data_IF_439507475498
#
_entry.id   IF_439507475498
#
_cell.length_a   1.000
_cell.length_b   1.000
_cell.length_c   1.000
_cell.angle_alpha   90.00
_cell.angle_beta   90.00
_cell.angle_gamma   90.00
#
_symmetry.space_group_name_H-M   'P 1'
#
loop_
_entity.id
_entity.type
_entity.pdbx_description
1 polymer ?
#
# COMPACT_ATOMS: atom_id res chain seq x y z
N UNK A 1 -12.52 88.16 1.70
CA UNK A 1 -11.38 87.55 2.80
C UNK A 1 -11.20 85.76 2.14
N UNK A 2 -9.86 85.84 1.91
CA UNK A 2 -9.10 84.39 1.78
C UNK A 2 -8.66 84.27 3.25
N UNK A 3 -7.78 83.58 3.57
CA UNK A 3 -7.23 81.75 2.88
C UNK A 3 -8.07 80.64 3.36
N UNK A 4 -8.37 79.73 2.74
CA UNK A 4 -7.42 78.42 2.29
C UNK A 4 -6.18 78.22 3.07
N UNK A 5 -6.40 76.77 3.75
CA UNK A 5 -4.91 76.23 3.93
C UNK A 5 -4.90 76.19 5.33
N UNK A 6 -4.43 74.97 6.26
CA UNK A 6 -3.76 74.07 6.00
C UNK A 6 -4.40 72.68 6.48
N UNK A 7 -4.11 71.54 6.23
CA UNK A 7 -3.16 70.31 6.83
C UNK A 7 -3.88 69.45 7.49
N UNK A 8 -4.20 68.22 6.90
CA UNK A 8 -3.48 67.18 6.98
C UNK A 8 -4.59 66.29 8.27
N UNK A 9 -5.86 65.31 8.12
CA UNK A 9 -5.61 64.04 8.44
C UNK A 9 -6.47 63.34 7.51
N UNK A 10 -6.34 63.00 6.41
CA UNK A 10 -6.51 62.28 5.62
C UNK A 10 -5.18 61.04 5.40
N UNK A 11 -4.95 61.10 6.79
CA UNK A 11 -3.44 59.70 6.91
C UNK A 11 -4.69 59.59 8.73
N UNK A 12 -5.32 58.02 8.34
CA UNK A 12 -4.94 57.29 8.50
C UNK A 12 -5.80 55.59 7.54
N UNK A 13 -7.04 56.11 7.07
CA UNK A 13 -8.23 55.74 6.30
C UNK A 13 -7.96 54.92 4.95
N UNK A 14 -6.60 55.61 4.62
CA UNK A 14 -6.83 54.53 3.24
C UNK A 14 -6.39 53.34 3.40
N UNK A 15 -5.39 53.16 4.61
CA UNK A 15 -5.39 51.53 4.78
C UNK A 15 -6.80 50.66 5.43
N UNK A 16 -7.60 51.09 5.57
CA UNK A 16 -9.02 50.22 6.38
C UNK A 16 -9.86 50.60 4.95
N UNK A 17 -9.70 51.50 4.00
CA UNK A 17 -10.59 51.14 2.69
C UNK A 17 -10.12 50.21 1.39
N UNK A 18 -8.66 50.45 1.60
CA UNK A 18 -7.96 49.35 0.76
C UNK A 18 -7.74 47.90 1.24
N UNK A 19 -7.57 47.78 2.91
CA UNK A 19 -7.67 46.46 3.14
C UNK A 19 -8.74 46.47 3.01
N UNK A 20 -9.86 46.75 3.20
CA UNK A 20 -11.72 46.10 3.50
C UNK A 20 -12.22 45.87 1.94
N UNK A 21 -11.80 46.61 0.57
CA UNK A 21 -11.91 46.27 -0.44
C UNK A 21 -10.92 44.81 -0.72
N UNK A 22 -9.52 45.05 -0.09
CA UNK A 22 -8.37 43.64 -0.63
C UNK A 22 -9.21 42.52 0.57
N UNK A 23 -9.82 42.94 1.40
CA UNK A 23 -10.45 41.87 2.24
C UNK A 23 -11.95 41.28 1.75
N UNK A 24 -12.45 42.40 1.36
CA UNK A 24 -13.55 41.62 0.62
C UNK A 24 -13.82 41.01 -0.74
N UNK A 25 -12.50 41.62 -1.56
CA UNK A 25 -12.22 40.03 -2.53
C UNK A 25 -11.85 39.22 -1.96
N UNK A 26 -10.94 39.18 -1.38
CA UNK A 26 -9.96 38.16 -1.15
C UNK A 26 -11.31 36.80 0.24
N UNK A 27 -12.10 37.80 0.89
CA UNK A 27 -13.04 36.80 1.17
C UNK A 27 -14.43 36.21 0.61
N UNK A 28 -14.54 37.13 -0.79
CA UNK A 28 -15.61 36.84 -1.54
C UNK A 28 -14.96 35.72 -2.90
N UNK A 29 -13.16 35.76 -3.25
CA UNK A 29 -13.14 34.78 -3.77
C UNK A 29 -12.71 33.30 -2.29
N UNK A 30 -12.41 33.75 -1.20
CA UNK A 30 -12.75 32.43 -0.75
C UNK A 30 -13.80 31.71 -0.38
N UNK A 31 -14.95 32.52 -0.26
CA UNK A 31 -16.21 31.97 -0.61
C UNK A 31 -16.56 30.96 -1.72
N UNK A 32 -16.20 31.87 -2.97
CA UNK A 32 -16.49 31.40 -4.59
C UNK A 32 -15.89 29.99 -4.28
N UNK A 33 -14.41 29.98 -4.12
CA UNK A 33 -13.52 28.93 -3.87
C UNK A 33 -14.05 27.93 -3.15
N UNK A 34 -14.53 27.88 -1.79
CA UNK A 34 -14.84 27.42 -1.02
C UNK A 34 -16.50 26.84 -1.32
N UNK A 35 -17.10 27.17 -2.44
CA UNK A 35 -18.58 27.00 -3.11
C UNK A 35 -18.33 26.03 -4.45
N UNK A 36 -17.25 26.75 -5.34
CA UNK A 36 -16.68 25.85 -6.30
C UNK A 36 -15.94 24.31 -5.98
N UNK A 37 -15.39 24.64 -4.51
CA UNK A 37 -14.74 23.24 -4.24
C UNK A 37 -15.77 22.42 -3.65
N UNK A 38 -16.99 22.74 -2.96
CA UNK A 38 -18.07 22.06 -2.93
C UNK A 38 -18.72 21.85 -4.11
N UNK A 39 -18.96 22.38 -5.43
CA UNK A 39 -19.17 21.60 -6.42
C UNK A 39 -18.48 20.86 -7.02
N UNK A 40 -17.15 20.83 -7.34
CA UNK A 40 -16.11 19.95 -7.40
C UNK A 40 -16.34 18.58 -6.41
N UNK A 41 -16.54 18.52 -5.86
CA UNK A 41 -16.70 17.51 -4.74
C UNK A 41 -18.16 16.76 -5.01
N UNK A 42 -18.99 17.16 -5.37
CA UNK A 42 -20.41 16.92 -5.73
C UNK A 42 -20.15 16.51 -7.08
N UNK A 43 -19.56 16.71 -8.05
CA UNK A 43 -19.11 16.04 -9.69
C UNK A 43 -18.67 14.69 -9.52
N UNK A 44 -17.97 14.99 -8.36
CA UNK A 44 -16.81 13.82 -8.25
C UNK A 44 -17.35 12.51 -7.60
N UNK A 45 -18.04 13.37 -6.56
CA UNK A 45 -18.82 11.72 -5.85
C UNK A 45 -20.28 11.52 -7.14
N UNK A 46 -21.02 12.77 -7.89
CA UNK A 46 -21.52 12.18 -9.00
C UNK A 46 -20.56 11.07 -10.06
N UNK A 47 -20.01 11.39 -10.14
CA UNK A 47 -18.85 10.33 -11.40
C UNK A 47 -18.59 9.53 -10.96
N UNK A 48 -18.36 9.21 -9.45
CA UNK A 48 -17.95 8.00 -8.94
C UNK A 48 -19.13 7.26 -8.89
N UNK A 49 -20.00 7.76 -8.62
CA UNK A 49 -22.03 7.24 -8.80
C UNK A 49 -22.15 6.43 -9.67
N UNK A 50 -21.95 7.43 -11.48
CA UNK A 50 -22.05 6.83 -12.26
C UNK A 50 -21.39 5.85 -12.90
N UNK A 51 -20.04 5.85 -12.42
CA UNK A 51 -19.08 5.05 -12.50
C UNK A 51 -19.52 3.58 -11.90
N UNK A 52 -19.47 3.43 -10.79
CA UNK A 52 -20.16 2.55 -9.64
C UNK A 52 -21.76 1.64 -10.76
N UNK A 53 -22.66 2.88 -10.87
CA UNK A 53 -24.17 2.11 -11.49
C UNK A 53 -23.64 1.31 -12.67
N UNK A 54 -22.46 2.12 -13.98
CA UNK A 54 -22.46 1.27 -15.05
C UNK A 54 -21.56 0.37 -14.28
N UNK A 55 -20.97 -0.07 -14.08
CA UNK A 55 -20.31 -1.33 -13.29
C UNK A 55 -21.39 -2.31 -12.66
N UNK A 56 -22.06 -1.68 -11.93
CA UNK A 56 -23.15 -2.78 -11.75
C UNK A 56 -24.45 -3.00 -12.53
N UNK A 57 -24.65 -2.42 -13.09
CA UNK A 57 -25.67 -2.75 -14.85
C UNK A 57 -24.73 -3.98 -15.43
N UNK A 58 -23.07 -3.49 -15.69
CA UNK A 58 -22.58 -4.87 -16.45
C UNK A 58 -22.78 -6.07 -15.79
N UNK A 59 -22.11 -5.92 -14.43
CA UNK A 59 -21.84 -7.11 -13.69
C UNK A 59 -23.74 -7.80 -13.85
N UNK A 60 -24.70 -7.25 -13.43
CA UNK A 60 -26.32 -7.97 -13.33
C UNK A 60 -26.45 -8.36 -14.76
N UNK A 61 -25.93 -7.76 -16.16
CA UNK A 61 -26.03 -8.47 -17.08
C UNK A 61 -25.15 -9.79 -17.46
N UNK A 62 -23.83 -9.70 -17.01
CA UNK A 62 -22.66 -10.76 -17.08
C UNK A 62 -23.48 -11.79 -16.10
N UNK A 63 -23.71 -11.82 -15.05
CA UNK A 63 -24.57 -12.70 -13.92
C UNK A 63 -25.54 -12.97 -14.19
N UNK A 64 -26.37 -12.57 -15.52
CA UNK A 64 -27.68 -13.46 -15.82
C UNK A 64 -27.17 -14.21 -17.43
N UNK A 65 -26.45 -14.15 -18.07
CA UNK A 65 -25.67 -14.91 -18.57
C UNK A 65 -24.90 -15.98 -18.68
N UNK A 66 -25.75 -16.81 -18.78
CA UNK A 66 -24.96 -18.46 -18.33
C UNK A 66 -23.67 -18.73 -19.13
N UNK A 67 -23.70 -18.33 -20.69
CA UNK A 67 -22.18 -18.74 -21.06
C UNK A 67 -20.97 -17.96 -20.34
N UNK A 68 -21.36 -16.40 -20.07
CA UNK A 68 -20.42 -15.91 -19.28
C UNK A 68 -20.22 -16.46 -17.80
N UNK A 69 -21.13 -16.77 -17.12
CA UNK A 69 -21.03 -17.56 -15.78
C UNK A 69 -20.04 -19.10 -16.00
N UNK A 70 -20.67 -19.72 -17.20
CA UNK A 70 -19.46 -21.17 -17.36
C UNK A 70 -18.20 -20.54 -17.76
N UNK A 71 -17.71 -19.82 -18.57
CA UNK A 71 -15.92 -19.24 -18.92
C UNK A 71 -15.76 -18.73 -17.19
N UNK A 72 -16.33 -17.69 -17.01
CA UNK A 72 -16.10 -17.30 -15.38
C UNK A 72 -15.83 -18.46 -15.12
N UNK A 73 -16.04 -19.67 -14.40
CA UNK A 73 -16.05 -20.62 -13.65
C UNK A 73 -14.79 -21.46 -13.98
N UNK A 74 -14.96 -21.50 -15.75
CA UNK A 74 -13.78 -22.49 -16.31
C UNK A 74 -12.25 -21.71 -16.39
N UNK A 75 -12.64 -20.46 -15.93
CA UNK A 75 -10.86 -19.83 -16.30
C UNK A 75 -10.56 -19.41 -14.45
N UNK A 76 -11.98 -19.72 -13.75
CA UNK A 76 -11.24 -20.00 -12.39
C UNK A 76 -10.90 -21.20 -11.60
N UNK A 77 -11.43 -22.66 -12.06
CA UNK A 77 -11.17 -23.89 -11.83
C UNK A 77 -9.41 -24.10 -12.78
N UNK A 78 -9.52 -23.32 -14.01
CA UNK A 78 -8.06 -23.30 -14.74
C UNK A 78 -6.98 -23.00 -13.92
N UNK A 79 -7.22 -21.34 -13.36
CA UNK A 79 -6.54 -21.10 -12.07
C UNK A 79 -6.08 -21.72 -11.12
N UNK A 80 -6.99 -22.13 -10.66
CA UNK A 80 -7.07 -22.92 -9.68
C UNK A 80 -5.79 -24.12 -9.52
N UNK A 81 -6.02 -25.06 -10.61
CA UNK A 81 -5.29 -25.62 -10.84
C UNK A 81 -3.96 -25.30 -11.32
N UNK A 82 -3.72 -24.27 -11.61
CA UNK A 82 -2.49 -23.71 -12.14
C UNK A 82 -1.87 -23.10 -10.67
N UNK A 83 -2.73 -23.08 -9.84
CA UNK A 83 -1.88 -22.68 -8.74
C UNK A 83 -1.41 -24.08 -7.75
N UNK A 84 -2.48 -24.57 -7.90
CA UNK A 84 -2.13 -26.61 -6.93
C UNK A 84 -1.29 -27.46 -7.68
N UNK A 85 -2.12 -27.85 -9.19
CA UNK A 85 -1.50 -28.78 -9.20
C UNK A 85 -0.31 -28.91 -10.23
N UNK A 86 0.13 -27.91 -10.75
CA UNK A 86 1.38 -27.30 -11.61
C UNK A 86 2.49 -26.62 -10.65
N UNK A 87 3.91 -26.98 -11.13
CA UNK A 87 5.09 -26.41 -10.26
C UNK A 87 5.44 -25.04 -10.80
N UNK A 88 5.68 -25.56 -11.94
CA UNK A 88 6.77 -24.17 -13.05
C UNK A 88 5.88 -23.27 -12.69
N UNK A 89 4.54 -23.00 -13.23
CA UNK A 89 3.84 -22.28 -13.40
C UNK A 89 2.98 -21.63 -12.18
N UNK A 90 3.00 -22.17 -11.54
CA UNK A 90 2.08 -21.64 -10.15
C UNK A 90 2.96 -20.73 -9.13
N UNK A 91 2.52 -19.25 -8.57
CA UNK A 91 3.26 -18.56 -7.96
C UNK A 91 2.89 -19.17 -6.50
N UNK A 92 2.04 -20.02 -6.27
CA UNK A 92 2.20 -20.11 -4.97
C UNK A 92 3.29 -21.63 -4.43
N UNK A 93 3.34 -22.35 -5.40
CA UNK A 93 4.35 -23.56 -5.55
C UNK A 93 5.74 -22.77 -5.40
N UNK A 94 6.07 -21.87 -6.42
CA UNK A 94 7.17 -20.90 -6.21
C UNK A 94 7.90 -20.10 -5.02
N UNK A 95 6.32 -19.64 -4.28
CA UNK A 95 6.56 -18.95 -2.94
C UNK A 95 6.87 -19.92 -1.69
N UNK A 96 6.23 -21.37 -1.68
CA UNK A 96 7.04 -22.08 -0.87
C UNK A 96 8.12 -22.75 -1.10
N UNK A 97 8.59 -22.73 -2.81
CA UNK A 97 9.60 -23.30 -2.78
C UNK A 97 10.83 -22.25 -2.31
N UNK A 98 10.93 -20.86 -2.79
CA UNK A 98 11.79 -19.89 -2.32
C UNK A 98 11.25 -19.92 -0.72
N UNK A 99 10.96 -19.86 0.00
CA UNK A 99 10.95 -19.94 1.57
C UNK A 99 11.56 -21.34 2.24
N UNK A 100 11.30 -22.03 1.62
CA UNK A 100 12.47 -23.67 2.26
C UNK A 100 14.07 -23.45 1.47
N UNK A 101 14.22 -22.68 0.29
CA UNK A 101 15.54 -22.26 0.22
C UNK A 101 15.96 -21.46 0.99
N UNK A 102 15.75 -20.21 1.03
CA UNK A 102 15.87 -19.13 1.67
C UNK A 102 16.12 -19.67 3.36
N UNK A 103 15.51 -20.66 3.79
CA UNK A 103 15.31 -21.14 5.14
C UNK A 103 16.71 -22.23 5.24
N UNK A 104 16.88 -22.83 4.59
CA UNK A 104 17.79 -23.81 3.99
C UNK A 104 19.10 -23.16 3.70
N UNK A 105 19.43 -22.03 2.52
CA UNK A 105 20.37 -21.21 2.63
C UNK A 105 21.03 -20.65 3.40
N UNK A 106 19.58 -20.05 4.59
CA UNK A 106 20.38 -19.39 5.56
C UNK A 106 21.32 -20.38 6.61
N UNK A 107 20.51 -21.41 6.51
CA UNK A 107 21.28 -22.45 7.85
C UNK A 107 22.87 -22.53 6.90
N UNK A 108 22.84 -23.13 5.52
CA UNK A 108 23.82 -23.57 5.31
C UNK A 108 25.06 -21.92 5.21
N UNK A 109 24.79 -20.94 5.31
CA UNK A 109 25.61 -20.20 5.41
C UNK A 109 25.68 -19.85 6.95
N UNK A 110 25.44 -20.10 8.10
CA UNK A 110 25.19 -19.78 9.35
C UNK A 110 25.89 -21.07 10.44
N UNK A 111 25.45 -22.12 9.71
CA UNK A 111 25.48 -23.49 10.96
C UNK A 111 26.96 -23.25 11.39
N UNK A 112 27.98 -23.66 10.60
CA UNK A 112 29.87 -23.35 10.76
C UNK A 112 29.93 -22.35 12.03
N UNK A 113 29.50 -21.03 12.00
CA UNK A 113 29.74 -20.47 12.52
C UNK A 113 28.70 -20.07 14.40
N UNK A 114 28.03 -21.43 14.23
CA UNK A 114 27.05 -22.23 15.79
C UNK A 114 28.42 -23.12 16.14
N UNK A 115 29.17 -22.41 16.88
CA UNK A 115 30.74 -22.81 17.38
C UNK A 115 30.22 -23.58 18.74
N UNK A 116 28.94 -23.55 19.32
CA UNK A 116 29.03 -23.96 20.77
C UNK A 116 27.77 -24.91 20.90
N UNK A 117 27.11 -25.52 20.16
CA UNK A 117 26.04 -26.43 19.88
C UNK A 117 27.04 -27.87 21.12
N UNK A 118 26.39 -28.33 22.07
CA UNK A 118 26.77 -29.22 22.72
C UNK A 118 26.41 -29.12 24.76
N UNK A 119 26.31 -30.11 25.12
CA UNK A 119 25.37 -30.43 26.65
C UNK A 119 26.06 -29.75 27.57
N UNK A 120 27.01 -28.84 27.46
CA UNK A 120 27.56 -27.75 28.27
C UNK A 120 28.58 -28.59 29.07
N UNK A 121 28.74 -28.43 30.48
CA UNK A 121 29.95 -28.73 31.68
C UNK A 121 29.76 -30.38 31.73
N UNK A 122 28.51 -30.62 31.66
CA UNK A 122 27.60 -32.33 31.90
C UNK A 122 27.58 -32.75 30.34
N UNK A 123 28.14 -33.62 30.25
CA UNK A 123 28.62 -34.39 28.78
C UNK A 123 27.39 -35.16 28.97
N UNK A 124 26.56 -36.02 29.86
CA UNK A 124 25.19 -36.56 29.70
C UNK A 124 23.81 -36.06 29.76
N UNK A 125 23.81 -34.24 29.66
CA UNK A 125 22.89 -33.45 30.21
C UNK A 125 22.43 -33.15 28.56
N UNK A 126 21.32 -32.23 28.33
CA UNK A 126 21.09 -31.77 26.89
C UNK A 126 21.22 -32.42 25.67
N UNK A 127 20.63 -33.83 25.42
CA UNK A 127 21.42 -34.63 24.28
C UNK A 127 22.56 -35.20 24.34
N UNK A 128 23.46 -35.04 25.19
CA UNK A 128 25.09 -35.20 25.12
C UNK A 128 25.84 -34.86 23.60
N UNK A 129 27.11 -35.70 23.76
CA UNK A 129 28.10 -35.34 22.86
C UNK A 129 27.35 -35.95 21.76
N UNK A 130 26.76 -35.42 20.21
CA UNK A 130 26.79 -35.82 19.29
C UNK A 130 27.30 -35.55 18.12
N UNK A 131 27.12 -36.11 16.88
CA UNK A 131 28.05 -35.94 15.62
C UNK A 131 26.82 -36.14 14.86
N UNK A 132 26.34 -34.88 13.80
CA UNK A 132 25.72 -34.92 12.88
C UNK A 132 26.29 -34.71 11.54
N UNK A 133 25.75 -35.90 10.61
CA UNK A 133 26.61 -36.09 9.14
C UNK A 133 25.56 -35.00 8.30
N UNK A 134 26.28 -34.38 7.07
CA UNK A 134 25.39 -34.28 5.88
C UNK A 134 25.16 -32.98 6.36
N UNK A 135 25.83 -32.32 7.60
CA UNK A 135 25.85 -30.61 7.62
C UNK A 135 26.65 -29.87 7.40
N UNK A 136 26.01 -28.49 7.17
CA UNK A 136 26.87 -27.41 7.17
C UNK A 136 28.30 -27.37 7.72
N UNK A 137 29.31 -27.85 7.74
CA UNK A 137 30.37 -27.64 9.39
C UNK A 137 31.50 -26.82 8.52
N UNK A 138 32.42 -26.18 9.43
CA UNK A 138 33.43 -25.53 9.11
C UNK A 138 34.57 -26.26 8.09
N UNK A 139 34.56 -26.08 7.27
CA UNK A 139 35.48 -26.96 5.95
C UNK A 139 34.99 -28.36 5.78
N UNK A 140 34.15 -28.73 6.75
CA UNK A 140 33.38 -30.20 7.21
C UNK A 140 32.20 -30.43 6.49
N UNK A 141 31.51 -32.08 6.51
CA UNK A 141 30.33 -32.11 6.19
C UNK A 141 29.73 -32.26 7.39
N UNK A 142 30.25 -32.20 8.67
CA UNK A 142 30.05 -32.44 10.06
C UNK A 142 30.20 -31.80 11.47
N UNK A 143 28.96 -31.68 12.08
CA UNK A 143 29.13 -31.01 13.29
C UNK A 143 28.23 -31.70 14.39
#
# INVERSE_FOLDING_TARGET
SLPLSFLLHAEDDGFYMSAGYQIREAAQMVTNTGEIQKLSDKYESLNNFLTRYSTLTNLIRLSSDPSTINEVRDNLGSSSRNLLDVKTNSPAYQAVLLALNAAVGLWQVTSYAFTACGPGSNESANGGIQTFNNVPGQKTTTI
#
